data_IF_604582646628
#
_entry.id   IF_604582646628
#
_cell.length_a   1.000
_cell.length_b   1.000
_cell.length_c   1.000
_cell.angle_alpha   90.00
_cell.angle_beta   90.00
_cell.angle_gamma   90.00
#
_symmetry.space_group_name_H-M   'P 1'
#
loop_
_entity.id
_entity.type
_entity.pdbx_description
1 polymer ?
#
# COMPACT_ATOMS: atom_id res chain seq x y z
N UNK A 1 1.83 21.91 1.30
CA UNK A 1 -0.16 22.22 0.62
C UNK A 1 0.04 20.86 0.79
N UNK A 2 -1.41 20.50 1.79
CA UNK A 2 -2.04 19.04 1.21
C UNK A 2 -3.04 19.06 0.19
N UNK A 3 -2.58 18.23 -1.29
CA UNK A 3 -3.62 18.02 -1.83
C UNK A 3 -5.04 17.50 -1.38
N UNK A 4 -5.85 17.98 -1.41
CA UNK A 4 -7.35 17.42 -0.96
C UNK A 4 -8.02 16.84 -2.38
N UNK A 5 -8.16 15.18 -2.19
CA UNK A 5 -8.73 14.77 -3.09
C UNK A 5 -10.12 15.24 -3.33
N UNK A 6 -10.89 14.76 -4.34
CA UNK A 6 -11.92 14.85 -4.38
C UNK A 6 -12.84 14.03 -4.13
N UNK A 7 -12.74 12.95 -4.32
CA UNK A 7 -13.00 11.27 -3.32
C UNK A 7 -11.91 10.74 -3.12
N UNK A 8 -12.57 9.79 -1.95
CA UNK A 8 -11.83 8.08 -1.62
C UNK A 8 -12.57 7.59 -2.17
N UNK A 9 -12.13 6.18 -2.50
CA UNK A 9 -12.05 4.53 -2.30
C UNK A 9 -11.86 3.37 -1.58
N UNK A 10 -13.15 3.08 -0.70
CA UNK A 10 -12.40 2.21 -0.03
C UNK A 10 -13.19 0.61 -0.34
N UNK A 11 -12.59 -0.23 -0.80
CA UNK A 11 -13.16 -1.23 -1.03
C UNK A 11 -14.42 -1.73 0.70
N UNK A 12 -15.43 -2.89 0.10
CA UNK A 12 -16.21 -3.33 0.87
C UNK A 12 -15.77 -4.09 2.38
N UNK A 13 -14.47 -5.11 1.54
CA UNK A 13 -13.81 -5.62 2.25
C UNK A 13 -13.49 -4.97 3.86
N UNK A 14 -13.03 -4.02 3.52
CA UNK A 14 -12.56 -2.78 4.63
C UNK A 14 -13.77 -2.57 5.75
N UNK A 15 -14.61 -3.57 6.45
CA UNK A 15 -16.08 -3.58 7.11
C UNK A 15 -15.64 -2.75 8.65
N UNK A 16 -14.30 -2.78 9.18
CA UNK A 16 -14.07 -1.90 10.49
C UNK A 16 -13.76 -0.67 10.10
N UNK A 17 -13.46 -0.25 8.96
CA UNK A 17 -13.01 0.93 8.58
C UNK A 17 -14.55 2.20 8.08
N UNK A 18 -15.47 1.04 6.93
CA UNK A 18 -16.27 1.25 6.71
C UNK A 18 -17.09 1.50 8.39
N UNK A 19 -17.49 1.09 9.09
CA UNK A 19 -18.09 0.78 10.28
C UNK A 19 -17.63 2.46 11.31
N UNK A 20 -16.73 2.48 11.41
CA UNK A 20 -15.62 3.83 12.11
C UNK A 20 -16.04 5.55 11.15
N UNK A 21 -16.51 5.21 9.52
CA UNK A 21 -16.40 5.91 9.17
C UNK A 21 -18.28 6.13 9.54
N UNK A 22 -19.18 5.36 9.36
CA UNK A 22 -20.18 5.74 9.69
C UNK A 22 -20.73 5.89 11.13
N UNK A 23 -19.80 5.68 12.56
CA UNK A 23 -20.01 6.03 13.74
C UNK A 23 -19.65 7.79 13.61
N UNK A 24 -19.22 8.51 12.60
CA UNK A 24 -18.42 9.58 12.66
C UNK A 24 -19.60 10.36 11.49
N UNK A 25 -20.34 9.57 10.84
CA UNK A 25 -21.50 10.41 10.28
C UNK A 25 -20.99 10.49 8.88
N UNK A 26 -20.07 10.20 8.63
CA UNK A 26 -19.72 9.90 6.99
C UNK A 26 -20.53 9.97 6.12
N UNK A 27 -20.78 10.33 5.01
CA UNK A 27 -21.49 10.65 3.97
C UNK A 27 -20.35 9.43 3.07
N UNK A 28 -21.47 8.39 2.33
CA UNK A 28 -20.75 7.33 1.78
C UNK A 28 -21.88 6.47 0.41
N UNK A 29 -21.44 6.46 -0.75
CA UNK A 29 -22.39 6.10 -1.42
C UNK A 29 -21.56 4.71 -1.73
N UNK A 30 -22.32 3.59 -2.08
CA UNK A 30 -21.98 2.55 -2.75
C UNK A 30 -21.50 2.56 -4.40
N UNK A 31 -20.82 1.79 -5.35
CA UNK A 31 -20.46 1.82 -6.47
C UNK A 31 -21.51 0.84 -6.68
N UNK A 32 -22.64 1.30 -8.13
CA UNK A 32 -23.42 0.20 -8.23
C UNK A 32 -23.14 -0.64 -9.62
N UNK A 33 -22.29 -0.64 -9.71
CA UNK A 33 -21.71 -1.65 -10.93
C UNK A 33 -20.18 -1.44 -10.73
N UNK A 34 -19.50 -2.86 -11.01
CA UNK A 34 -17.88 -3.01 -11.41
C UNK A 34 -17.19 -1.98 -12.29
N UNK A 35 -16.28 -0.99 -11.72
CA UNK A 35 -15.98 0.54 -12.32
C UNK A 35 -14.61 -0.08 -12.72
N UNK A 36 -14.01 0.49 -13.69
CA UNK A 36 -12.40 0.89 -13.41
C UNK A 36 -12.04 2.23 -13.71
N UNK A 37 -11.36 3.01 -12.45
CA UNK A 37 -11.00 3.95 -12.27
C UNK A 37 -9.49 4.25 -12.44
N UNK A 38 -9.54 5.79 -12.73
CA UNK A 38 -7.65 5.96 -12.77
C UNK A 38 -8.17 6.88 -11.11
N UNK A 39 -6.82 6.35 -10.29
CA UNK A 39 -6.80 6.93 -9.10
C UNK A 39 -5.26 6.78 -8.57
N UNK A 40 -5.12 8.13 -7.78
CA UNK A 40 -4.16 7.95 -6.89
C UNK A 40 -3.73 6.89 -6.00
N UNK A 41 -3.17 6.33 -5.82
CA UNK A 41 -2.71 5.07 -4.59
C UNK A 41 -1.46 4.92 -3.83
N UNK A 42 -1.56 4.36 -2.49
CA UNK A 42 0.14 4.48 -1.91
C UNK A 42 0.60 3.19 -1.70
N UNK A 43 1.64 3.05 -1.92
CA UNK A 43 2.57 1.68 -1.39
C UNK A 43 2.95 1.87 -0.01
N UNK A 44 2.85 1.61 0.92
CA UNK A 44 3.80 1.63 1.96
C UNK A 44 5.20 1.58 1.73
N UNK A 45 5.48 2.06 1.95
CA UNK A 45 7.46 2.24 1.63
C UNK A 45 8.37 1.66 2.71
N UNK A 46 7.97 2.74 4.16
CA UNK A 46 8.99 1.98 5.29
C UNK A 46 7.66 2.88 6.35
N UNK A 47 7.95 2.00 7.71
CA UNK A 47 7.24 2.75 8.73
C UNK A 47 8.14 1.87 10.01
N UNK A 48 7.52 2.36 10.76
CA UNK A 48 8.33 1.92 12.38
C UNK A 48 6.80 1.70 13.03
N UNK A 49 7.35 0.56 13.82
CA UNK A 49 6.14 0.46 15.49
C UNK A 49 6.65 0.22 16.37
N UNK A 50 5.62 1.08 17.51
CA UNK A 50 5.58 0.80 18.41
C UNK A 50 5.86 -0.47 19.26
N UNK A 51 6.76 -0.36 20.17
CA UNK A 51 6.88 -1.91 20.99
C UNK A 51 5.98 -2.27 21.91
N UNK A 52 5.38 -0.99 22.90
CA UNK A 52 4.58 -1.04 23.75
C UNK A 52 2.79 -0.55 23.34
N UNK A 53 2.07 -0.88 23.89
CA UNK A 53 0.44 -0.66 23.50
C UNK A 53 -0.29 0.87 23.98
N UNK A 54 -0.98 0.92 23.65
CA UNK A 54 -1.67 2.22 23.76
C UNK A 54 -3.27 2.32 23.34
N UNK A 55 -3.83 2.02 24.11
CA UNK A 55 -5.44 1.86 24.34
C UNK A 55 -5.92 0.68 23.29
N UNK A 56 -4.55 -0.63 23.15
CA UNK A 56 -4.93 -1.65 22.82
C UNK A 56 -4.51 -1.41 21.61
N UNK A 57 -3.75 -0.94 21.02
CA UNK A 57 -2.66 -0.65 19.64
C UNK A 57 -1.63 -0.46 19.72
N UNK A 58 -0.92 -0.87 18.95
CA UNK A 58 0.50 -0.89 18.45
C UNK A 58 0.84 0.23 17.59
N UNK A 59 1.29 1.10 17.51
CA UNK A 59 1.25 2.63 16.49
C UNK A 59 2.32 2.34 15.66
N UNK A 60 1.76 2.73 14.27
CA UNK A 60 2.98 2.88 13.54
C UNK A 60 3.16 4.54 13.46
N UNK A 61 4.43 4.90 13.00
CA UNK A 61 4.78 6.19 12.92
C UNK A 61 6.13 6.23 11.98
N UNK A 62 6.52 7.41 11.24
CA UNK A 62 7.44 7.55 10.32
C UNK A 62 7.33 6.93 9.04
N UNK A 63 6.02 7.15 8.78
CA UNK A 63 5.17 6.20 7.78
C UNK A 63 6.39 7.10 6.71
N UNK A 64 6.35 6.21 5.16
CA UNK A 64 6.74 6.67 4.09
C UNK A 64 6.13 6.03 3.22
N UNK A 65 5.76 6.52 1.62
CA UNK A 65 4.92 6.34 1.15
C UNK A 65 5.36 6.15 -0.50
N UNK A 66 5.15 5.32 -1.42
CA UNK A 66 5.30 6.09 -2.93
C UNK A 66 3.84 5.69 -3.32
N UNK A 67 3.59 7.60 -4.01
CA UNK A 67 2.31 8.15 -4.35
C UNK A 67 2.33 7.37 -6.17
N UNK A 68 1.46 7.04 -6.87
CA UNK A 68 1.47 6.66 -7.96
C UNK A 68 -0.12 6.75 -8.48
N UNK A 69 -0.28 7.04 -9.89
CA UNK A 69 -1.60 7.12 -10.39
C UNK A 69 -1.47 5.10 -10.95
N UNK A 70 -2.68 4.84 -11.22
CA UNK A 70 -3.16 3.74 -11.55
C UNK A 70 -4.57 3.40 -11.79
N UNK A 71 -4.91 2.51 -12.94
CA UNK A 71 -5.92 2.15 -13.31
C UNK A 71 -6.76 0.97 -12.29
N UNK A 72 -7.32 1.04 -11.79
CA UNK A 72 -7.94 0.22 -10.59
C UNK A 72 -9.40 -0.28 -10.74
N UNK A 73 -9.80 -1.69 -10.90
CA UNK A 73 -10.71 -2.23 -10.84
C UNK A 73 -11.37 -2.09 -9.42
N UNK A 74 -12.80 -1.75 -9.14
CA UNK A 74 -13.02 -1.71 -7.98
C UNK A 74 -14.71 -2.76 -8.54
N UNK A 75 -15.48 -3.29 -7.09
CA UNK A 75 -16.39 -3.85 -7.54
C UNK A 75 -17.70 -2.96 -6.89
N UNK A 76 -18.75 -3.57 -7.80
CA UNK A 76 -20.18 -3.21 -6.93
C UNK A 76 -20.07 -3.27 -5.83
N UNK A 77 -20.41 -2.25 -4.77
CA UNK A 77 -20.39 -2.36 -3.24
C UNK A 77 -19.63 -1.72 -2.91
N UNK A 78 -18.17 -1.53 -3.40
CA UNK A 78 -17.48 -0.69 -2.76
C UNK A 78 -17.82 0.68 -2.36
N UNK A 79 -17.14 1.80 -1.62
CA UNK A 79 -17.40 2.78 -1.01
C UNK A 79 -16.98 3.85 -2.13
N UNK A 80 -17.63 5.12 -2.36
CA UNK A 80 -17.13 6.19 -2.95
C UNK A 80 -17.30 7.23 -2.11
N UNK A 81 -16.65 8.04 -1.57
CA UNK A 81 -16.36 8.84 -0.33
C UNK A 81 -15.91 10.35 -0.96
N UNK A 82 -16.91 11.35 -1.05
CA UNK A 82 -16.45 12.40 -1.82
C UNK A 82 -16.26 13.49 -0.60
N UNK A 83 -14.90 14.29 -0.41
CA UNK A 83 -14.51 14.79 0.48
C UNK A 83 -15.18 15.90 0.90
N UNK A 84 -16.12 16.41 -0.13
CA UNK A 84 -17.02 17.66 -0.32
C UNK A 84 -18.22 17.41 1.00
N UNK A 85 -17.66 17.20 2.13
CA UNK A 85 -19.08 17.01 3.29
C UNK A 85 -18.41 17.48 4.55
N UNK A 86 -19.20 17.71 5.61
CA UNK A 86 -18.80 18.14 7.09
C UNK A 86 -17.64 17.28 7.95
N UNK A 87 -17.51 15.84 7.02
CA UNK A 87 -17.04 15.34 8.01
C UNK A 87 -15.41 15.62 7.33
N UNK A 88 -15.20 16.53 5.96
CA UNK A 88 -13.53 16.44 5.64
C UNK A 88 -12.68 16.14 6.63
N UNK A 89 -12.36 17.18 7.40
CA UNK A 89 -11.42 17.20 8.12
C UNK A 89 -11.02 15.43 8.64
N UNK A 90 -12.10 15.17 9.29
CA UNK A 90 -12.03 13.49 9.83
C UNK A 90 -11.92 12.77 8.97
N UNK A 91 -12.55 12.65 7.50
CA UNK A 91 -11.50 12.00 6.13
C UNK A 91 -10.19 11.81 5.75
N UNK A 92 -9.30 13.10 5.80
CA UNK A 92 -7.84 13.78 5.53
C UNK A 92 -7.17 13.11 6.77
N UNK A 93 -7.22 13.20 8.00
CA UNK A 93 -6.61 12.88 9.12
C UNK A 93 -6.82 11.56 9.38
N UNK A 94 -7.58 10.76 9.01
CA UNK A 94 -8.20 9.24 8.96
C UNK A 94 -7.58 8.22 7.84
N UNK A 95 -7.44 8.61 6.55
CA UNK A 95 -7.44 8.10 5.43
C UNK A 95 -6.11 8.11 4.78
N UNK A 96 -5.07 9.53 5.43
CA UNK A 96 -4.31 9.44 4.72
C UNK A 96 -3.29 8.80 5.43
N UNK A 97 -2.56 7.77 5.09
CA UNK A 97 -1.37 6.90 5.87
C UNK A 97 -0.16 7.53 6.68
N UNK A 98 0.27 8.90 6.20
CA UNK A 98 0.97 9.85 6.83
C UNK A 98 0.33 10.65 8.14
N UNK A 99 -0.61 10.63 8.07
CA UNK A 99 -1.26 11.43 9.38
C UNK A 99 -1.37 10.94 10.35
N UNK A 100 -0.91 11.98 11.94
CA UNK A 100 -0.39 10.92 13.39
C UNK A 100 -1.70 10.23 13.39
N UNK A 101 -3.11 10.11 13.54
CA UNK A 101 -4.07 10.22 13.66
C UNK A 101 -4.65 8.98 12.73
N UNK A 102 -4.04 8.58 11.82
CA UNK A 102 -4.33 7.67 10.66
C UNK A 102 -5.04 5.78 10.96
N UNK A 103 -5.62 5.74 10.46
CA UNK A 103 -6.27 4.12 10.82
C UNK A 103 -5.00 3.34 10.23
N UNK A 104 -3.87 3.65 9.65
CA UNK A 104 -2.75 3.11 9.26
C UNK A 104 -2.26 3.19 10.53
N UNK A 105 -1.58 4.25 11.28
CA UNK A 105 -0.82 4.09 12.37
C UNK A 105 -1.45 3.96 13.26
N UNK A 106 -2.88 3.42 13.43
CA UNK A 106 -3.49 3.16 14.52
C UNK A 106 -3.79 1.60 14.11
N UNK A 107 -3.26 0.43 13.40
CA UNK A 107 -2.72 -0.60 13.36
C UNK A 107 -4.21 -1.01 12.58
N UNK A 108 -4.96 -0.33 11.87
CA UNK A 108 -6.16 -1.00 11.31
C UNK A 108 -6.14 -1.61 10.20
N UNK A 109 -4.81 -1.82 9.63
CA UNK A 109 -4.65 -2.11 8.27
C UNK A 109 -3.30 -3.04 8.17
N UNK A 110 -2.74 -3.66 9.08
CA UNK A 110 -2.15 -5.21 9.59
C UNK A 110 -1.55 -5.94 8.53
N UNK A 111 -2.95 -6.24 7.97
CA UNK A 111 -3.27 -7.07 7.26
C UNK A 111 -2.70 -6.86 5.69
N UNK A 112 -2.21 -6.02 5.34
CA UNK A 112 -1.15 -5.76 4.29
C UNK A 112 -0.05 -5.70 4.37
N UNK A 113 0.44 -5.70 5.58
CA UNK A 113 1.77 -5.51 6.10
C UNK A 113 3.05 -6.83 5.91
N UNK A 114 1.94 -7.75 5.87
CA UNK A 114 2.48 -9.16 5.76
C UNK A 114 2.41 -9.77 5.00
N UNK A 115 4.07 -10.19 4.20
CA UNK A 115 3.84 -10.95 2.63
C UNK A 115 3.29 -12.12 2.72
N UNK A 116 2.79 -13.09 1.64
CA UNK A 116 1.39 -14.03 1.87
C UNK A 116 2.13 -15.02 1.18
N UNK A 117 2.75 -14.66 0.08
CA UNK A 117 3.46 -15.55 -0.82
C UNK A 117 4.51 -14.92 -0.92
N UNK A 118 5.70 -16.12 -1.20
CA UNK A 118 7.10 -16.19 -1.48
C UNK A 118 7.93 -16.98 -2.67
N UNK A 119 9.18 -17.12 -2.77
CA UNK A 119 9.80 -17.75 -3.44
C UNK A 119 10.44 -18.79 -3.32
N UNK A 120 10.45 -19.85 -4.07
CA UNK A 120 11.57 -20.92 -3.61
C UNK A 120 13.10 -20.58 -4.58
N UNK A 121 14.18 -20.50 -3.73
CA UNK A 121 15.20 -20.21 -4.01
C UNK A 121 15.47 -21.11 -5.38
N UNK A 122 15.62 -22.30 -5.24
CA UNK A 122 15.67 -23.42 -6.08
C UNK A 122 15.02 -23.47 -7.64
N UNK A 123 13.98 -22.74 -7.56
CA UNK A 123 12.93 -22.43 -8.79
C UNK A 123 13.14 -20.78 -9.13
N UNK A 124 13.45 -20.35 -8.53
CA UNK A 124 13.37 -18.78 -8.61
C UNK A 124 14.88 -18.36 -8.90
N UNK A 125 15.66 -18.76 -8.91
CA UNK A 125 17.12 -18.58 -9.10
C UNK A 125 17.72 -18.61 -10.87
N UNK A 126 16.94 -19.14 -11.54
CA UNK A 126 17.39 -19.18 -13.10
C UNK A 126 16.26 -18.29 -13.44
N UNK A 127 15.08 -18.05 -13.12
CA UNK A 127 13.93 -17.17 -13.29
C UNK A 127 14.60 -15.71 -13.20
N UNK A 128 15.19 -15.70 -12.22
CA UNK A 128 15.02 -13.97 -11.71
C UNK A 128 16.97 -13.93 -12.88
N UNK A 129 17.79 -14.50 -13.26
CA UNK A 129 18.83 -14.39 -13.86
C UNK A 129 17.80 -14.24 -15.24
N UNK A 130 16.87 -15.15 -15.76
CA UNK A 130 16.35 -14.59 -16.80
C UNK A 130 15.53 -13.28 -17.34
N UNK A 131 14.68 -13.25 -15.76
CA UNK A 131 14.30 -11.51 -15.75
C UNK A 131 15.70 -10.16 -15.86
N UNK A 132 17.00 -10.67 -15.29
CA UNK A 132 17.74 -9.81 -15.60
C UNK A 132 18.19 -9.77 -16.96
N UNK A 133 18.46 -10.68 -17.78
CA UNK A 133 18.87 -10.68 -18.87
C UNK A 133 17.67 -10.13 -19.97
N UNK A 134 16.65 -10.41 -19.69
CA UNK A 134 15.56 -9.58 -20.26
C UNK A 134 15.47 -8.28 -20.33
N UNK A 135 15.72 -7.78 -18.90
CA UNK A 135 15.36 -5.93 -18.68
C UNK A 135 17.18 -5.36 -18.10
N UNK A 136 17.86 -4.77 -19.24
CA UNK A 136 18.96 -4.36 -19.30
C UNK A 136 19.07 -3.27 -18.29
N UNK A 137 17.59 -2.29 -17.95
CA UNK A 137 17.54 -1.68 -16.88
C UNK A 137 17.59 -2.05 -15.75
N UNK A 138 16.74 -2.90 -15.20
CA UNK A 138 16.76 -3.61 -14.08
C UNK A 138 17.99 -4.04 -13.50
N UNK A 139 18.63 -4.53 -14.98
CA UNK A 139 19.97 -5.34 -14.14
C UNK A 139 20.74 -4.33 -13.58
N UNK A 140 20.83 -3.11 -14.24
CA UNK A 140 21.79 -1.88 -14.39
C UNK A 140 21.26 -1.17 -12.69
N UNK A 141 20.10 -1.16 -12.42
CA UNK A 141 19.76 -1.34 -10.93
C UNK A 141 19.89 -2.06 -9.86
N UNK A 142 19.67 -3.26 -10.28
CA UNK A 142 20.25 -4.58 -9.40
C UNK A 142 21.53 -4.14 -9.11
N UNK A 143 22.76 -4.12 -10.31
CA UNK A 143 24.43 -4.06 -10.15
C UNK A 143 24.64 -2.62 -9.04
N UNK A 144 23.78 -1.83 -9.27
CA UNK A 144 23.96 -0.13 -8.88
C UNK A 144 23.61 -0.56 -7.27
N UNK A 145 22.48 -1.06 -6.93
CA UNK A 145 22.22 -1.71 -5.33
C UNK A 145 23.49 -2.63 -4.69
N UNK A 146 23.81 -3.26 -5.97
CA UNK A 146 25.50 -4.24 -5.12
C UNK A 146 26.09 -3.56 -4.63
N UNK A 147 26.34 -1.94 -5.55
CA UNK A 147 27.70 -1.78 -5.17
C UNK A 147 27.03 0.00 -3.64
N UNK A 148 26.21 -0.47 -4.00
CA UNK A 148 25.62 0.50 -2.69
C UNK A 148 25.19 0.11 -1.20
N UNK A 149 25.12 -1.14 -1.49
CA UNK A 149 24.45 -2.02 0.02
C UNK A 149 25.11 -2.99 0.27
N UNK A 150 26.17 -3.07 0.99
CA UNK A 150 27.26 -4.35 1.40
C UNK A 150 26.48 -5.53 2.10
N UNK A 151 25.01 -5.07 3.01
CA UNK A 151 24.32 -6.06 3.58
C UNK A 151 23.88 -7.33 2.04
N UNK A 152 23.20 -6.03 1.01
CA UNK A 152 22.90 -6.85 0.26
C UNK A 152 23.51 -7.70 -0.79
N UNK A 153 24.42 -6.99 -1.04
CA UNK A 153 25.85 -7.31 -1.91
C UNK A 153 26.65 -8.90 -1.05
N UNK A 154 26.28 -8.92 0.13
CA UNK A 154 26.91 -10.00 0.87
C UNK A 154 25.73 -11.33 1.08
N UNK A 155 24.53 -10.69 0.95
CA UNK A 155 23.50 -11.93 0.82
C UNK A 155 22.49 -12.37 -0.21
N UNK A 156 22.75 -14.03 -0.46
CA UNK A 156 22.29 -14.25 -2.00
C UNK A 156 20.73 -14.35 -2.10
N UNK A 157 20.23 -14.35 -0.46
CA UNK A 157 18.76 -14.43 -0.12
C UNK A 157 17.98 -12.96 -0.25
N UNK A 158 18.45 -12.29 -0.22
CA UNK A 158 18.33 -10.81 -0.30
C UNK A 158 18.36 -10.51 -1.41
N UNK A 159 19.10 -10.51 -2.31
CA UNK A 159 18.92 -10.31 -4.30
C UNK A 159 18.44 -11.37 -4.83
N UNK A 160 18.13 -12.29 -4.28
CA UNK A 160 17.02 -13.07 -4.95
C UNK A 160 15.38 -12.20 -4.52
N UNK A 161 15.64 -11.95 -3.25
CA UNK A 161 13.96 -11.29 -2.71
C UNK A 161 13.91 -10.42 -3.74
N UNK A 162 15.22 -9.22 -3.50
CA UNK A 162 14.54 -8.02 -4.22
C UNK A 162 14.29 -8.15 -5.73
N UNK A 163 14.72 -9.02 -6.48
CA UNK A 163 14.57 -9.54 -7.76
C UNK A 163 13.05 -10.09 -7.98
N UNK A 164 12.50 -10.61 -7.13
CA UNK A 164 11.39 -11.11 -6.40
C UNK A 164 10.08 -10.44 -6.44
N UNK A 165 10.58 -9.47 -5.78
CA UNK A 165 9.66 -7.98 -5.71
C UNK A 165 9.58 -6.88 -6.56
N UNK A 166 10.74 -7.35 -8.07
CA UNK A 166 10.45 -6.92 -9.31
C UNK A 166 10.17 -7.63 -10.29
N UNK A 167 9.50 -8.49 -10.01
CA UNK A 167 9.23 -9.72 -10.69
C UNK A 167 7.68 -9.65 -10.82
N UNK A 168 6.79 -9.85 -12.03
CA UNK A 168 5.36 -10.21 -11.95
C UNK A 168 4.83 -10.86 -11.12
N UNK A 169 5.50 -12.23 -10.35
CA UNK A 169 4.77 -12.99 -9.30
C UNK A 169 4.77 -12.39 -7.96
N UNK A 170 5.29 -10.92 -7.63
CA UNK A 170 5.73 -10.28 -6.66
C UNK A 170 3.58 -10.00 -6.30
N UNK A 171 3.37 -10.61 -4.90
CA UNK A 171 1.70 -9.69 -4.74
C UNK A 171 1.48 -8.66 -4.80
N UNK A 172 0.91 -8.56 -5.67
CA UNK A 172 0.20 -6.93 -5.95
C UNK A 172 -0.36 -6.32 -4.53
N UNK A 173 -0.74 -7.32 -3.51
CA UNK A 173 -1.21 -6.84 -2.29
C UNK A 173 -0.82 -6.31 -1.02
N UNK A 174 0.59 -7.17 -1.38
CA UNK A 174 1.50 -6.59 0.20
C UNK A 174 2.03 -5.25 0.14
N UNK A 175 2.25 -4.40 0.75
CA UNK A 175 2.36 -3.22 1.42
C UNK A 175 1.22 -2.14 0.60
N UNK A 176 0.08 -2.50 -0.17
CA UNK A 176 -1.11 -2.21 -0.64
C UNK A 176 -1.90 -1.51 0.10
N UNK A 177 -1.37 -0.04 -0.04
CA UNK A 177 -2.86 0.48 1.23
C UNK A 177 -4.20 0.99 0.24
N UNK A 178 -5.23 0.53 1.09
CA UNK A 178 -6.43 0.21 0.41
C UNK A 178 -7.41 0.92 0.27
N UNK A 179 -6.93 2.32 0.59
CA UNK A 179 -7.74 3.64 0.34
C UNK A 179 -6.94 4.44 -0.89
N UNK A 180 -7.86 4.60 -1.84
CA UNK A 180 -7.82 5.04 -3.18
C UNK A 180 -8.14 6.57 -3.03
N UNK A 181 -7.23 7.50 -3.86
CA UNK A 181 -7.96 8.91 -4.19
C UNK A 181 -8.12 9.62 -5.67
N UNK A 182 -9.01 10.30 -5.57
CA UNK A 182 -9.54 10.82 -6.64
C UNK A 182 -9.23 12.18 -7.03
N UNK A 183 -8.44 12.44 -7.75
CA UNK A 183 -8.01 13.97 -8.31
C UNK A 183 -8.69 14.47 -9.14
#
# INVERSE_FOLDING_TARGET
>A
EIDIPEAYIIPQGWWTIINLLQLNKVEMTRLKNDSTLTVNSYRIKNYDTRTQAYEGHYQHYNVEVDNYEAQISFQKGDYFIHTNQNALRYLIETLEPQAPDSFFNWNFFDTILQQKEGFSPYVWEDKALDLLEANPDLKKEFDLKKIDDEQFASSWYAQLDWLYKQSEHYEKAHLQYPVYRIF
#
